data_IF_273815085057
#
_entry.id   IF_273815085057
#
_cell.length_a   1.000
_cell.length_b   1.000
_cell.length_c   1.000
_cell.angle_alpha   90.00
_cell.angle_beta   90.00
_cell.angle_gamma   90.00
#
_symmetry.space_group_name_H-M   'P 1'
#
loop_
_entity.id
_entity.type
_entity.pdbx_description
1 polymer ?
#
# COMPACT_ATOMS: atom_id res chain seq x y z
N UNK A 1 -8.46 -15.72 16.61
CA UNK A 1 -8.07 -15.27 18.11
C UNK A 1 -6.69 -15.04 18.40
N UNK A 2 -6.08 -14.79 17.94
CA UNK A 2 -4.61 -14.47 18.40
C UNK A 2 -3.96 -13.07 17.94
N UNK A 3 -4.57 -12.42 17.39
CA UNK A 3 -4.36 -10.83 16.84
C UNK A 3 -4.35 -9.86 18.38
N UNK A 4 -5.21 -10.19 19.23
CA UNK A 4 -4.87 -9.17 20.83
C UNK A 4 -3.45 -9.35 21.32
N UNK A 5 -2.56 -10.16 21.13
CA UNK A 5 -1.04 -9.92 21.90
C UNK A 5 -0.45 -9.04 21.15
N UNK A 6 -0.79 -8.47 19.56
CA UNK A 6 0.15 -7.49 18.67
C UNK A 6 -0.52 -6.43 19.37
N UNK A 7 -1.75 -5.73 19.99
CA UNK A 7 -2.03 -4.83 20.53
C UNK A 7 -1.45 -4.53 21.89
N UNK A 8 -1.15 -4.88 22.65
CA UNK A 8 -0.70 -4.71 24.23
C UNK A 8 1.09 -4.30 23.83
N UNK A 9 1.64 -5.25 22.80
CA UNK A 9 3.03 -4.19 22.16
C UNK A 9 2.86 -3.38 21.42
N UNK A 10 1.98 -2.63 20.61
CA UNK A 10 2.15 -1.90 19.97
C UNK A 10 1.62 -0.31 20.75
N UNK A 11 1.47 -0.76 21.75
CA UNK A 11 1.06 0.88 23.49
C UNK A 11 2.50 1.29 23.55
N UNK A 12 3.35 0.37 22.96
CA UNK A 12 5.07 1.26 23.18
C UNK A 12 5.82 1.68 22.15
N UNK A 13 5.26 1.56 21.43
CA UNK A 13 6.13 1.85 19.72
C UNK A 13 5.74 3.46 19.69
N UNK A 14 6.88 4.20 19.83
CA UNK A 14 6.46 5.42 19.54
C UNK A 14 6.56 5.98 18.16
N UNK A 15 5.33 6.42 18.23
CA UNK A 15 4.93 7.06 16.54
C UNK A 15 5.92 8.20 15.61
N UNK A 16 7.09 7.41 14.99
CA UNK A 16 7.73 8.46 15.05
C UNK A 16 7.48 8.22 13.20
N UNK A 17 6.33 7.62 12.87
CA UNK A 17 5.85 8.21 11.62
C UNK A 17 5.67 9.85 11.42
N UNK A 18 5.68 10.00 12.06
CA UNK A 18 5.05 12.25 12.24
C UNK A 18 5.96 13.19 12.49
N UNK A 19 7.33 12.90 11.40
CA UNK A 19 7.68 14.33 10.57
C UNK A 19 6.94 14.97 9.13
N UNK A 20 5.34 15.46 9.74
CA UNK A 20 4.80 16.13 8.63
C UNK A 20 3.24 15.83 9.33
N UNK A 21 2.66 15.22 10.45
CA UNK A 21 1.99 14.96 10.76
C UNK A 21 1.94 16.48 12.07
N UNK A 22 1.47 17.38 11.67
CA UNK A 22 1.23 18.09 13.00
C UNK A 22 -0.08 17.18 14.10
N UNK A 23 -0.07 17.33 15.04
CA UNK A 23 -1.11 16.34 15.79
C UNK A 23 -1.94 16.84 16.00
N UNK A 24 -2.93 16.14 15.12
CA UNK A 24 -4.47 16.50 14.88
C UNK A 24 -5.07 15.59 15.99
N UNK A 25 -5.83 17.06 16.42
CA UNK A 25 -6.97 16.66 17.91
C UNK A 25 -7.83 15.68 17.48
N UNK A 26 -8.55 15.25 17.97
CA UNK A 26 -9.37 14.33 18.04
C UNK A 26 -10.87 14.92 17.44
N UNK A 27 -11.30 15.81 17.44
CA UNK A 27 -12.05 16.81 17.22
C UNK A 27 -11.38 17.08 15.69
N UNK A 28 -10.51 17.36 14.69
CA UNK A 28 -10.11 18.10 13.70
C UNK A 28 -10.28 16.22 12.65
N UNK A 29 -10.99 15.27 13.11
CA UNK A 29 -11.20 14.04 12.37
C UNK A 29 -12.76 13.97 11.46
N UNK A 30 -13.43 14.81 12.44
CA UNK A 30 -14.95 14.66 11.40
C UNK A 30 -15.23 15.85 10.63
N UNK A 31 -13.97 16.89 10.22
CA UNK A 31 -14.47 17.72 9.20
C UNK A 31 -13.84 17.27 8.00
N UNK A 32 -15.22 17.37 7.01
CA UNK A 32 -14.33 16.70 5.52
C UNK A 32 -13.41 18.19 4.96
N UNK A 33 -12.91 19.37 5.80
CA UNK A 33 -12.13 20.42 5.24
C UNK A 33 -11.01 20.19 6.13
N UNK A 34 -9.86 20.74 5.41
CA UNK A 34 -8.43 20.82 6.38
C UNK A 34 -8.24 22.40 5.75
N UNK A 35 -7.60 22.92 7.02
CA UNK A 35 -6.62 24.57 7.01
C UNK A 35 -5.34 24.04 6.13
N UNK A 36 -5.20 24.53 4.86
CA UNK A 36 -3.86 25.00 4.41
C UNK A 36 -3.72 25.85 3.69
N UNK A 37 -2.38 26.72 4.40
CA UNK A 37 -1.84 28.08 4.18
C UNK A 37 -2.94 28.77 4.54
N UNK A 38 -3.76 28.79 5.26
CA UNK A 38 -4.87 29.69 5.80
C UNK A 38 -6.48 29.89 4.39
N UNK A 39 -6.22 28.70 3.81
CA UNK A 39 -7.39 28.24 3.07
C UNK A 39 -7.89 26.84 3.04
N UNK A 40 -9.14 26.98 3.28
CA UNK A 40 -10.31 25.69 4.05
C UNK A 40 -10.44 24.85 2.95
N UNK A 41 -9.63 23.81 2.39
CA UNK A 41 -9.64 22.54 1.29
C UNK A 41 -10.16 21.88 1.75
N UNK A 42 -10.77 20.82 1.34
CA UNK A 42 -11.87 19.65 0.80
C UNK A 42 -10.73 18.82 1.55
N UNK A 43 -10.88 18.08 2.33
CA UNK A 43 -9.80 16.78 3.20
C UNK A 43 -10.14 15.64 2.45
N UNK A 44 -8.90 15.19 1.50
CA UNK A 44 -8.81 14.07 0.25
C UNK A 44 -7.78 12.98 0.60
N UNK A 45 -8.36 11.79 1.00
CA UNK A 45 -8.02 10.53 1.24
C UNK A 45 -6.72 10.65 0.23
N UNK A 46 -5.41 9.88 0.90
CA UNK A 46 -3.59 10.09 0.35
C UNK A 46 -4.29 8.23 0.05
N UNK A 47 -3.63 8.35 -1.36
CA UNK A 47 -3.24 6.97 -1.78
C UNK A 47 -1.99 6.67 -1.94
N UNK A 48 -1.99 5.62 -1.54
CA UNK A 48 -0.46 4.75 -1.39
C UNK A 48 -0.38 3.90 -1.77
N UNK A 49 0.28 3.75 -3.14
CA UNK A 49 0.99 2.22 -3.57
C UNK A 49 1.99 1.85 -3.01
N UNK A 50 2.25 0.01 -2.36
CA UNK A 50 2.76 -0.34 -1.72
C UNK A 50 4.16 -1.58 -2.61
N UNK A 51 4.61 -1.18 -3.54
CA UNK A 51 5.35 -1.75 -4.33
C UNK A 51 7.08 -1.54 -4.55
N UNK A 52 7.05 -3.27 -5.46
CA UNK A 52 8.88 -4.02 -4.87
C UNK A 52 8.08 -4.54 -6.27
N UNK A 53 9.17 -4.79 -7.53
CA UNK A 53 9.17 -5.92 -8.32
C UNK A 53 9.90 -7.22 -7.47
N UNK A 54 10.64 -7.11 -6.61
CA UNK A 54 11.02 -8.30 -6.06
C UNK A 54 9.62 -8.82 -4.96
N UNK A 55 9.81 -10.29 -5.34
CA UNK A 55 8.71 -11.02 -4.65
C UNK A 55 9.14 -11.22 -2.93
N UNK A 56 8.58 -11.59 -2.36
CA UNK A 56 8.79 -12.10 -0.95
C UNK A 56 9.37 -10.94 0.12
N UNK A 57 9.63 -9.81 -0.50
CA UNK A 57 10.07 -8.65 0.43
C UNK A 57 9.09 -7.80 1.97
N UNK A 58 7.81 -8.39 1.37
CA UNK A 58 6.82 -7.87 2.76
C UNK A 58 5.85 -6.51 2.28
N UNK A 59 5.47 -6.67 0.81
CA UNK A 59 4.92 -6.05 0.22
C UNK A 59 3.38 -6.12 1.34
N UNK A 60 2.50 -6.51 0.69
CA UNK A 60 1.29 -7.52 0.84
C UNK A 60 1.59 -7.60 3.03
N UNK A 61 2.31 -7.33 3.73
CA UNK A 61 2.43 -7.83 5.02
C UNK A 61 2.58 -6.35 5.50
N UNK A 62 3.40 -5.15 4.89
CA UNK A 62 3.31 -4.02 4.94
C UNK A 62 2.04 -3.31 4.62
N UNK A 63 1.20 -3.76 3.68
CA UNK A 63 -0.39 -3.09 3.28
C UNK A 63 -1.33 -3.38 4.13
N UNK A 64 -1.39 -4.63 5.11
CA UNK A 64 -2.73 -5.34 5.98
C UNK A 64 -2.15 -4.67 6.87
N UNK A 65 -0.55 -4.95 7.36
CA UNK A 65 -0.40 -4.55 8.96
C UNK A 65 -0.42 -2.65 9.24
N UNK A 66 -0.44 -2.07 7.96
CA UNK A 66 -0.53 -0.82 8.19
C UNK A 66 -1.67 0.09 7.95
N UNK A 67 -2.62 -0.62 6.99
CA UNK A 67 -3.70 -0.41 6.88
C UNK A 67 -4.76 -0.89 8.78
N UNK A 68 -4.24 -1.73 8.61
CA UNK A 68 -5.09 -2.65 10.28
C UNK A 68 -4.39 -1.45 11.21
N UNK A 69 -3.17 -1.15 11.70
CA UNK A 69 -2.57 0.13 12.86
C UNK A 69 -3.51 1.40 12.43
N UNK A 70 -3.58 1.99 11.29
CA UNK A 70 -4.41 3.31 10.70
C UNK A 70 -5.81 2.85 11.31
N UNK A 71 -6.21 1.93 11.48
CA UNK A 71 -7.75 1.93 11.59
C UNK A 71 -7.70 1.46 13.17
N UNK A 72 -7.12 0.94 13.74
CA UNK A 72 -6.72 0.85 15.18
C UNK A 72 -6.50 2.55 15.87
N UNK A 73 -5.70 3.41 15.38
CA UNK A 73 -5.44 4.63 15.52
C UNK A 73 -6.81 5.37 15.15
N UNK A 74 -8.06 4.81 14.68
CA UNK A 74 -9.08 5.66 15.17
C UNK A 74 -9.12 6.37 13.19
N UNK A 75 -8.41 5.94 12.25
CA UNK A 75 -8.68 6.64 10.67
C UNK A 75 -9.11 5.35 9.56
N UNK A 76 -9.98 5.92 9.01
CA UNK A 76 -10.49 4.98 7.62
C UNK A 76 -9.50 4.81 7.05
N UNK A 77 -9.16 3.38 6.37
CA UNK A 77 -8.14 2.86 5.48
C UNK A 77 -8.88 2.10 4.85
N UNK A 78 -8.42 2.31 3.39
CA UNK A 78 -9.14 1.29 2.63
C UNK A 78 -7.87 0.57 1.70
N UNK A 79 -7.84 -0.70 2.14
CA UNK A 79 -6.94 -1.76 1.06
C UNK A 79 -7.28 -2.06 0.06
N UNK A 80 -6.67 -1.72 -1.14
CA UNK A 80 -7.49 -2.32 -2.47
C UNK A 80 -6.26 -3.24 -2.77
N UNK A 81 -6.40 -4.51 -3.17
CA UNK A 81 -5.64 -5.50 -3.64
C UNK A 81 -5.20 -5.48 -4.99
N UNK A 82 -4.47 -5.73 -5.47
CA UNK A 82 -4.28 -5.37 -7.05
C UNK A 82 -3.23 -6.44 -7.13
N UNK A 83 -2.84 -7.74 -6.57
CA UNK A 83 -2.24 -9.03 -6.42
C UNK A 83 -3.11 -9.87 -7.07
N UNK A 84 -3.01 -10.59 -7.92
CA UNK A 84 -3.97 -11.74 -8.75
C UNK A 84 -3.58 -13.02 -7.74
N UNK A 85 -2.84 -12.79 -6.77
CA UNK A 85 -2.70 -13.69 -5.81
C UNK A 85 -3.81 -13.67 -4.48
N UNK A 86 -4.49 -12.64 -4.35
CA UNK A 86 -5.10 -11.87 -3.26
C UNK A 86 -4.65 -12.31 -2.28
N UNK A 87 -3.16 -11.95 -1.98
CA UNK A 87 -3.03 -12.41 -0.20
C UNK A 87 -3.33 -11.75 0.79
N UNK A 88 -3.42 -10.33 0.19
CA UNK A 88 -4.21 -9.33 1.31
C UNK A 88 -5.34 -9.41 1.36
N UNK A 89 -6.44 -9.87 0.81
CA UNK A 89 -8.10 -10.38 0.67
C UNK A 89 -7.97 -11.58 1.43
N UNK A 90 -6.30 -12.70 1.70
CA UNK A 90 -7.13 -13.76 2.35
C UNK A 90 -6.40 -13.27 4.28
N UNK A 91 -5.29 -12.24 3.92
CA UNK A 91 -4.76 -11.61 5.32
C UNK A 91 -5.92 -10.34 6.31
N UNK A 92 -7.06 -10.63 5.66
CA UNK A 92 -8.23 -9.82 6.68
C UNK A 92 -9.10 -10.69 6.29
N UNK A 93 -8.98 -12.06 5.96
CA UNK A 93 -9.89 -12.70 6.45
C UNK A 93 -11.21 -12.80 5.25
N UNK A 94 -10.98 -12.64 4.22
CA UNK A 94 -11.73 -12.53 3.46
C UNK A 94 -11.73 -14.21 2.41
N UNK A 95 -12.47 -14.16 2.27
CA UNK A 95 -12.64 -15.72 1.10
C UNK A 95 -13.25 -15.27 -0.08
N UNK A 96 -11.90 -15.79 -0.90
CA UNK A 96 -12.48 -15.40 -2.45
C UNK A 96 -12.86 -16.50 -3.09
N UNK A 97 -13.16 -17.61 -2.71
CA UNK A 97 -14.45 -18.03 -3.17
C UNK A 97 -15.94 -17.06 -3.42
N UNK A 98 -16.31 -16.68 -2.73
CA UNK A 98 -17.51 -15.90 -2.41
C UNK A 98 -17.45 -15.02 -2.48
N UNK A 99 -16.73 -14.15 -3.61
CA UNK A 99 -16.44 -12.70 -3.83
C UNK A 99 -17.73 -12.00 -4.91
N UNK A 100 -18.36 -11.48 -4.42
CA UNK A 100 -19.32 -10.70 -5.04
C UNK A 100 -18.96 -9.75 -6.28
N UNK A 101 -17.70 -9.27 -6.25
CA UNK A 101 -16.65 -8.29 -7.11
C UNK A 101 -15.31 -7.76 -5.94
N UNK A 102 -14.71 -7.58 -7.23
CA UNK A 102 -13.47 -7.68 -6.76
C UNK A 102 -12.86 -6.35 -7.95
N UNK A 103 -11.46 -6.42 -7.41
CA UNK A 103 -10.62 -5.05 -8.27
C UNK A 103 -10.23 -5.60 -9.55
N UNK A 104 -11.18 -6.76 -10.12
CA UNK A 104 -10.82 -7.22 -11.70
C UNK A 104 -12.22 -6.88 -11.98
N UNK A 105 -12.94 -6.62 -11.38
CA UNK A 105 -14.25 -5.99 -11.95
C UNK A 105 -14.59 -4.84 -12.10
N UNK A 106 -13.88 -4.23 -11.15
CA UNK A 106 -13.08 -2.57 -11.13
C UNK A 106 -12.47 -1.98 -12.34
N UNK A 107 -11.47 -2.83 -12.39
CA UNK A 107 -10.24 -2.69 -13.35
C UNK A 107 -10.95 -2.50 -14.91
N UNK A 108 -11.34 -3.39 -15.68
CA UNK A 108 -11.89 -3.83 -16.53
C UNK A 108 -13.25 -3.27 -16.69
N UNK A 109 -14.33 -2.35 -15.58
CA UNK A 109 -15.09 -1.53 -15.67
C UNK A 109 -16.71 -1.69 -15.56
N UNK A 110 -16.57 -3.17 -15.03
CA UNK A 110 -18.09 -4.07 -15.18
C UNK A 110 -18.40 -3.49 -13.77
N UNK A 111 -17.96 -3.07 -12.20
CA UNK A 111 -18.24 -2.49 -11.17
C UNK A 111 -17.77 -1.10 -11.06
N UNK A 112 -18.05 -0.71 -9.99
CA UNK A 112 -17.97 0.58 -9.44
C UNK A 112 -17.46 0.19 -7.92
N UNK A 113 -16.48 0.96 -7.81
CA UNK A 113 -15.83 0.93 -6.04
C UNK A 113 -16.63 0.49 -4.89
N UNK A 114 -18.04 1.32 -4.84
CA UNK A 114 -18.75 1.41 -3.99
C UNK A 114 -19.21 0.40 -3.95
N UNK A 115 -19.34 -0.63 -4.94
CA UNK A 115 -19.86 -2.30 -5.12
C UNK A 115 -19.50 -3.02 -4.79
N UNK A 116 -17.83 -3.00 -4.76
CA UNK A 116 -16.75 -4.19 -4.81
C UNK A 116 -16.19 -4.08 -3.54
N UNK A 117 -16.40 -2.88 -2.62
CA UNK A 117 -15.84 -2.40 -1.12
C UNK A 117 -16.36 -3.65 0.05
N UNK A 118 -15.51 -4.18 0.35
CA UNK A 118 -15.96 -5.39 1.66
C UNK A 118 -15.61 -4.30 3.13
N UNK A 119 -16.25 -4.40 3.84
CA UNK A 119 -16.03 -4.06 5.08
C UNK A 119 -15.30 -5.17 6.32
N UNK A 120 -14.22 -5.25 6.66
CA UNK A 120 -13.76 -6.29 7.71
C UNK A 120 -14.40 -5.99 9.35
N UNK A 121 -13.26 -7.26 9.57
CA UNK A 121 -13.91 -7.23 11.00
C UNK A 121 -12.70 -6.10 11.43
N UNK A 122 -12.18 -5.54 11.64
CA UNK A 122 -10.84 -4.94 11.88
C UNK A 122 -11.61 -3.26 11.82
N UNK A 123 -11.81 -2.38 12.70
CA UNK A 123 -12.73 -1.44 12.64
C UNK A 123 -11.69 -0.48 12.17
N UNK A 124 -11.70 0.14 11.50
CA UNK A 124 -11.85 1.63 10.74
C UNK A 124 -11.20 1.22 8.96
N UNK A 125 -11.12 -0.48 8.46
CA UNK A 125 -10.51 -1.12 7.61
C UNK A 125 -11.73 -1.45 6.62
N UNK A 126 -12.00 -1.45 5.92
CA UNK A 126 -12.50 -1.89 4.39
C UNK A 126 -11.36 -2.31 3.27
N UNK A 127 -11.71 -3.55 2.46
CA UNK A 127 -10.98 -4.18 1.45
C UNK A 127 -11.40 -4.33 0.14
N UNK A 128 -10.75 -3.47 -0.99
CA UNK A 128 -11.29 -4.26 -2.38
C UNK A 128 -11.06 -5.69 -2.87
N UNK A 129 -11.45 -6.55 -2.56
CA UNK A 129 -10.46 -8.18 -2.63
C UNK A 129 -9.94 -7.98 -4.04
N UNK A 130 -9.12 -9.27 -4.22
CA UNK A 130 -8.27 -9.49 -5.43
C UNK A 130 -9.01 -11.27 -5.73
N UNK A 131 -8.88 -11.85 -6.53
CA UNK A 131 -8.47 -13.27 -7.14
C UNK A 131 -7.74 -13.49 -7.86
N UNK A 132 -7.80 -14.63 -8.39
CA UNK A 132 -7.22 -15.13 -9.74
C UNK A 132 -7.29 -14.53 -11.08
N UNK A 133 -8.59 -14.21 -11.40
CA UNK A 133 -9.20 -13.62 -12.64
C UNK A 133 -8.59 -12.10 -12.40
N UNK A 134 -7.65 -11.76 -11.81
CA UNK A 134 -7.32 -10.09 -11.97
C UNK A 134 -6.14 -10.98 -12.79
N UNK A 135 -5.43 -11.79 -13.23
CA UNK A 135 -4.59 -11.98 -14.14
C UNK A 135 -5.77 -12.22 -15.76
N UNK A 136 -6.45 -11.94 -15.77
CA UNK A 136 -7.09 -11.98 -17.23
C UNK A 136 -7.06 -10.32 -17.21
N UNK A 137 -6.99 -9.71 -16.42
CA UNK A 137 -7.25 -7.74 -16.96
C UNK A 137 -5.78 -7.87 -17.58
N UNK A 138 -4.85 -8.05 -17.21
CA UNK A 138 -3.70 -7.75 -17.92
C UNK A 138 -3.75 -8.53 -19.63
N UNK A 139 -4.45 -9.24 -19.96
CA UNK A 139 -4.26 -9.70 -21.57
C UNK A 139 -5.89 -8.96 -22.03
N UNK A 140 -7.15 -8.77 -21.09
CA UNK A 140 -8.53 -8.18 -21.76
C UNK A 140 -8.33 -6.24 -21.96
N UNK A 141 -7.28 -6.22 -21.13
CA UNK A 141 -6.74 -4.59 -21.23
C UNK A 141 -6.15 -4.10 -22.16
N UNK A 142 -5.52 -5.42 -23.29
CA UNK A 142 -4.29 -5.06 -24.09
C UNK A 142 -4.76 -3.76 -25.29
N UNK A 143 -5.93 -4.07 -25.79
CA UNK A 143 -6.23 -3.70 -26.99
C UNK A 143 -7.12 -2.20 -26.12
N UNK A 144 -7.39 -1.64 -24.73
CA UNK A 144 -8.30 -1.06 -24.18
C UNK A 144 -7.13 0.60 -24.08
N UNK A 145 -7.73 1.66 -24.63
CA UNK A 145 -7.07 3.02 -24.63
C UNK A 145 -7.21 3.23 -23.22
N UNK A 146 -6.18 3.95 -23.00
CA UNK A 146 -6.12 4.64 -21.07
C UNK A 146 -5.87 3.33 -20.03
N UNK A 147 -5.66 2.46 -20.37
CA UNK A 147 -5.45 0.86 -19.54
C UNK A 147 -4.69 1.07 -18.49
N UNK A 148 -3.63 2.06 -18.54
CA UNK A 148 -2.83 2.63 -17.24
C UNK A 148 -3.41 2.97 -16.71
N UNK A 149 -4.67 3.78 -16.88
CA UNK A 149 -5.16 4.75 -15.54
C UNK A 149 -7.03 4.23 -15.06
N UNK A 150 -7.15 2.77 -15.25
CA UNK A 150 -8.34 2.70 -15.30
C UNK A 150 -8.91 2.54 -13.81
N UNK A 151 -7.91 2.15 -12.91
CA UNK A 151 -7.58 1.82 -11.23
C UNK A 151 -7.77 3.49 -10.74
N UNK A 152 -7.23 4.48 -11.55
CA UNK A 152 -7.18 5.74 -11.33
C UNK A 152 -8.63 6.62 -11.30
N UNK A 153 -9.47 6.40 -12.36
CA UNK A 153 -10.56 6.33 -12.57
C UNK A 153 -11.75 5.82 -11.48
N UNK A 154 -11.63 4.57 -11.45
CA UNK A 154 -12.18 3.67 -10.32
C UNK A 154 -12.14 4.40 -9.02
N UNK A 155 -11.36 4.42 -8.44
CA UNK A 155 -11.02 5.04 -7.31
C UNK A 155 -11.04 6.38 -6.43
N UNK A 156 -11.28 7.30 -7.88
CA UNK A 156 -11.70 8.63 -7.43
C UNK A 156 -12.38 9.13 -6.31
N UNK A 157 -13.69 8.28 -6.62
CA UNK A 157 -14.69 8.72 -5.83
C UNK A 157 -14.31 8.14 -4.07
N UNK A 158 -13.62 7.08 -3.92
CA UNK A 158 -13.30 6.78 -2.59
C UNK A 158 -12.49 7.88 -1.90
N UNK A 159 -11.68 8.48 -2.14
CA UNK A 159 -10.55 9.54 -1.38
C UNK A 159 -11.46 10.34 -0.48
N UNK A 160 -12.97 10.75 -1.06
CA UNK A 160 -13.88 11.79 0.25
C UNK A 160 -13.93 10.54 1.53
N UNK A 161 -14.21 9.05 1.07
CA UNK A 161 -15.01 7.98 2.20
C UNK A 161 -13.84 7.67 3.26
N UNK A 162 -12.70 7.60 2.72
CA UNK A 162 -11.31 6.96 3.16
C UNK A 162 -10.01 8.11 3.34
N UNK A 163 -9.54 8.67 4.81
CA UNK A 163 -8.60 9.17 5.03
C UNK A 163 -7.06 8.12 4.51
N UNK A 164 -7.15 7.04 4.18
CA UNK A 164 -5.88 6.08 3.73
C UNK A 164 -6.58 5.32 2.34
N UNK A 165 -5.80 4.93 1.12
CA UNK A 165 -6.51 4.43 0.07
C UNK A 165 -5.01 3.39 0.02
N UNK A 166 -4.46 1.80 -0.03
CA UNK A 166 -3.29 1.65 -0.21
C UNK A 166 -3.70 0.28 -1.58
N UNK A 167 -2.69 0.24 -2.06
CA UNK A 167 -2.71 -0.42 -3.44
C UNK A 167 -1.54 -1.42 -2.94
N UNK A 168 -1.92 -2.81 -2.70
CA UNK A 168 -1.03 -4.15 -2.64
C UNK A 168 -0.83 -4.44 -4.03
N UNK A 169 0.29 -3.75 -4.51
CA UNK A 169 0.44 -4.76 -5.79
C UNK A 169 1.40 -5.69 -6.02
N UNK A 170 1.25 -6.54 -7.28
CA UNK A 170 2.29 -7.79 -7.57
C UNK A 170 3.63 -7.84 -7.16
N UNK A 171 4.68 -8.44 -7.35
CA UNK A 171 5.33 -8.64 -7.44
C UNK A 171 6.23 -8.49 -8.78
N UNK A 172 5.60 -7.51 -10.05
CA UNK A 172 5.74 -7.39 -11.55
C UNK A 172 6.06 -5.65 -11.51
N UNK A 173 6.05 -5.16 -12.66
CA UNK A 173 6.49 -4.17 -13.43
C UNK A 173 5.29 -3.88 -14.15
N UNK A 174 3.86 -4.98 -14.16
CA UNK A 174 3.20 -4.88 -15.71
C UNK A 174 2.12 -3.76 -14.91
N UNK A 175 0.58 -4.13 -16.37
CA UNK A 175 -0.09 -2.93 -15.94
C UNK A 175 -0.63 -2.80 -15.34
N UNK A 176 -1.20 -4.09 -14.28
CA UNK A 176 -1.45 -4.59 -12.64
C UNK A 176 -0.61 -2.78 -12.00
N UNK A 177 0.52 -3.17 -11.65
CA UNK A 177 1.15 -1.98 -11.48
C UNK A 177 1.79 -0.56 -11.62
N UNK A 178 1.42 -0.65 -13.05
CA UNK A 178 1.00 0.30 -13.30
C UNK A 178 -0.06 1.33 -13.11
N UNK A 179 -1.35 0.16 -12.92
CA UNK A 179 -2.73 1.09 -12.54
C UNK A 179 -2.36 1.82 -10.98
N UNK A 180 -1.70 0.71 -10.42
CA UNK A 180 -1.32 1.46 -8.69
C UNK A 180 -0.32 2.06 -8.85
N UNK A 181 0.37 2.73 -9.62
CA UNK A 181 1.12 3.60 -9.75
C UNK A 181 0.73 5.05 -10.02
N UNK A 182 -0.19 4.92 -11.52
CA UNK A 182 -1.13 5.85 -11.88
C UNK A 182 -2.06 6.46 -11.15
N UNK A 183 -2.47 5.94 -10.13
CA UNK A 183 -3.50 5.88 -9.33
C UNK A 183 -2.98 6.93 -8.26
N UNK A 184 -1.94 6.78 -7.42
CA UNK A 184 -1.01 6.84 -6.17
C UNK A 184 -0.63 8.57 -6.37
N UNK A 185 -1.18 8.71 -4.92
CA UNK A 185 -0.12 10.14 -4.90
C UNK A 185 1.57 9.36 -4.13
N UNK A 186 2.00 8.70 -3.53
CA UNK A 186 2.97 8.28 -3.27
C UNK A 186 3.11 6.52 -3.11
N UNK A 187 4.71 6.28 -3.46
CA UNK A 187 5.09 5.17 -3.13
C UNK A 187 5.53 4.86 -2.28
N UNK A 188 5.08 3.68 -1.30
CA UNK A 188 5.80 3.09 -0.19
C UNK A 188 6.58 1.86 -0.87
N UNK A 189 7.91 1.64 -0.64
CA UNK A 189 8.87 0.63 -0.79
C UNK A 189 9.45 -0.32 0.06
N UNK A 190 8.84 -1.02 0.44
CA UNK A 190 9.29 -2.25 1.52
C UNK A 190 10.47 -3.15 0.74
N UNK A 191 11.29 -3.14 0.96
CA UNK A 191 12.69 -3.57 0.97
C UNK A 191 13.46 -4.62 1.96
N UNK A 192 13.79 -5.66 1.33
CA UNK A 192 14.76 -6.66 2.27
C UNK A 192 15.93 -6.46 1.83
N UNK A 193 17.62 -6.43 2.94
CA UNK A 193 18.41 -5.81 2.47
C UNK A 193 19.18 -7.09 2.63
N UNK A 194 19.58 -7.70 0.52
CA UNK A 194 19.86 -8.38 0.29
C UNK A 194 20.65 -8.03 -0.96
N UNK A 195 21.75 -8.76 -1.41
CA UNK A 195 22.57 -8.38 -2.45
C UNK A 195 21.78 -7.46 -4.16
N UNK A 196 20.45 -8.69 -3.74
CA UNK A 196 19.78 -7.83 -5.36
C UNK A 196 19.13 -6.78 -5.14
N UNK A 197 18.63 -6.17 -3.65
CA UNK A 197 18.41 -5.37 -3.12
C UNK A 197 17.89 -4.16 -4.45
N UNK A 198 18.99 -3.45 -4.22
CA UNK A 198 19.34 -2.16 -5.20
C UNK A 198 19.15 -2.71 -6.77
N UNK A 199 19.48 -3.69 -7.12
CA UNK A 199 19.04 -3.71 -8.66
C UNK A 199 17.62 -3.69 -9.00
N UNK A 200 16.90 -4.45 -8.09
CA UNK A 200 15.46 -4.38 -8.15
C UNK A 200 14.77 -2.88 -7.90
N UNK A 201 15.60 -1.82 -6.55
CA UNK A 201 14.85 -0.58 -6.71
C UNK A 201 15.43 0.51 -7.55
N UNK A 202 16.46 0.37 -8.26
CA UNK A 202 16.79 0.84 -9.66
C UNK A 202 15.80 0.70 -10.76
N UNK A 203 15.32 -0.66 -11.09
CA UNK A 203 13.99 -0.63 -11.85
C UNK A 203 13.07 -0.21 -11.54
N UNK A 204 12.32 -0.49 -10.68
CA UNK A 204 11.22 0.41 -9.96
C UNK A 204 11.54 2.05 -9.96
N UNK A 205 12.37 2.52 -9.36
CA UNK A 205 12.78 3.89 -10.07
C UNK A 205 12.62 4.05 -11.23
N UNK A 206 12.98 3.64 -11.92
CA UNK A 206 12.74 3.84 -13.31
C UNK A 206 11.43 3.91 -13.90
N UNK A 207 10.73 2.97 -13.33
CA UNK A 207 8.95 2.85 -13.74
C UNK A 207 8.67 3.71 -13.35
N UNK A 208 9.03 4.50 -12.03
CA UNK A 208 8.26 5.29 -11.55
C UNK A 208 8.62 6.59 -12.25
N UNK A 209 9.72 6.87 -12.78
CA UNK A 209 10.14 8.11 -13.08
C UNK A 209 9.31 8.08 -14.76
N UNK A 210 9.25 6.74 -15.45
CA UNK A 210 8.19 7.16 -16.46
C UNK A 210 6.92 7.13 -15.96
N UNK A 211 5.93 6.80 -15.23
CA UNK A 211 4.85 6.95 -14.69
C UNK A 211 4.94 8.46 -14.87
N UNK A 212 5.45 9.00 -13.80
CA UNK A 212 5.62 10.54 -13.49
C UNK A 212 5.85 11.13 -14.72
N UNK A 213 6.25 10.69 -16.07
CA UNK A 213 6.25 11.43 -17.41
C UNK A 213 4.94 11.39 -17.73
N UNK A 214 4.56 10.30 -18.04
CA UNK A 214 3.49 9.69 -19.08
C UNK A 214 2.15 10.16 -18.62
N UNK A 215 1.64 9.97 -17.29
CA UNK A 215 0.24 9.22 -16.43
C UNK A 215 0.07 10.30 -15.16
N UNK A 216 0.82 10.11 -14.48
CA UNK A 216 0.94 10.87 -13.30
C UNK A 216 2.43 11.90 -12.46
N UNK A 217 2.22 13.03 -13.14
CA UNK A 217 3.11 14.02 -12.65
C UNK A 217 3.58 14.55 -11.25
N UNK A 218 2.63 14.28 -10.60
CA UNK A 218 2.33 14.07 -9.11
C UNK A 218 3.02 13.24 -8.22
N UNK A 219 3.61 11.90 -8.61
CA UNK A 219 3.73 10.72 -8.09
C UNK A 219 5.03 11.15 -7.25
N UNK A 220 5.04 10.40 -6.31
CA UNK A 220 6.20 10.45 -5.42
C UNK A 220 6.66 9.52 -4.20
N UNK A 221 7.98 9.20 -4.13
CA UNK A 221 8.34 8.06 -2.68
C UNK A 221 7.92 8.61 -1.39
N UNK A 222 6.60 7.71 -0.89
CA UNK A 222 6.59 7.44 0.27
C UNK A 222 8.02 7.85 1.24
N UNK A 223 7.95 6.68 0.99
CA UNK A 223 9.48 6.23 1.73
C UNK A 223 10.11 4.57 1.28
N UNK A 224 11.04 4.46 1.93
CA UNK A 224 11.48 3.25 1.61
C UNK A 224 11.50 2.29 3.23
N UNK A 225 11.17 1.46 3.28
CA UNK A 225 10.82 0.81 4.44
C UNK A 225 11.72 -0.82 4.71
N UNK A 226 12.88 -0.54 5.46
CA UNK A 226 13.43 -2.04 5.40
C UNK A 226 13.00 -2.95 6.34
N UNK A 227 12.68 -4.45 5.81
CA UNK A 227 11.89 -5.34 6.08
C UNK A 227 12.82 -6.33 6.16
N UNK A 228 12.36 -7.52 7.10
CA UNK A 228 13.22 -8.65 7.21
C UNK A 228 14.95 -8.50 7.69
N UNK A 229 14.86 -7.35 8.38
CA UNK A 229 16.14 -6.73 8.86
C UNK A 229 17.31 -7.40 10.02
N UNK A 230 18.28 -7.73 9.36
CA UNK A 230 19.19 -8.33 10.54
C UNK A 230 20.33 -7.28 10.80
N UNK A 231 20.72 -6.64 11.93
CA UNK A 231 21.58 -5.75 11.91
C UNK A 231 23.00 -6.39 12.42
N UNK A 232 23.08 -7.66 12.46
CA UNK A 232 24.35 -8.39 12.76
C UNK A 232 25.02 -9.07 11.18
N UNK A 233 24.29 -8.57 10.27
CA UNK A 233 25.08 -8.96 8.97
C UNK A 233 25.60 -7.62 8.55
N UNK A 234 27.35 -7.84 7.54
CA UNK A 234 27.80 -6.82 7.35
C UNK A 234 26.98 -6.68 6.03
N UNK A 235 26.49 -7.69 5.38
CA UNK A 235 25.97 -7.28 3.93
C UNK A 235 24.76 -6.40 4.18
N UNK A 236 23.56 -6.82 5.23
CA UNK A 236 22.83 -5.66 5.51
C UNK A 236 22.86 -4.13 5.82
N UNK A 237 24.24 -3.96 6.49
CA UNK A 237 24.58 -2.79 6.79
C UNK A 237 25.08 -1.94 5.19
N UNK A 238 25.85 -2.59 4.82
CA UNK A 238 26.51 -1.81 3.72
C UNK A 238 24.62 -1.81 2.66
N UNK A 239 24.44 -2.91 2.13
CA UNK A 239 22.82 -2.32 1.37
C UNK A 239 22.38 -1.27 2.06
N UNK A 240 22.15 -1.02 3.33
CA UNK A 240 21.64 -0.21 4.19
C UNK A 240 22.14 1.47 3.58
N UNK A 241 23.97 1.44 3.57
CA UNK A 241 23.88 2.59 3.24
C UNK A 241 24.20 3.12 2.42
N UNK A 242 24.12 1.85 1.10
CA UNK A 242 24.02 2.62 -0.16
C UNK A 242 22.46 2.86 -0.49
N UNK A 243 21.37 1.89 -0.03
CA UNK A 243 20.27 2.87 -0.08
C UNK A 243 20.02 4.67 0.43
N UNK A 244 20.73 4.63 1.76
CA UNK A 244 20.43 5.84 2.04
C UNK A 244 21.17 6.93 1.22
N UNK A 245 22.54 6.87 0.40
CA UNK A 245 22.88 7.59 -0.59
C UNK A 245 22.28 7.63 -1.41
N UNK A 246 21.47 6.96 -1.69
CA UNK A 246 19.83 7.09 -2.94
C UNK A 246 19.28 7.72 -2.58
N UNK A 247 18.81 8.02 -1.56
CA UNK A 247 17.36 8.13 -0.18
C UNK A 247 17.42 8.86 0.70
N UNK A 248 18.39 10.09 0.95
CA UNK A 248 18.93 10.08 1.98
C UNK A 248 17.74 10.97 2.63
N UNK A 249 16.67 11.10 2.57
CA UNK A 249 15.53 11.56 3.57
C UNK A 249 14.38 10.40 3.41
N UNK A 250 14.49 9.76 2.59
CA UNK A 250 13.19 9.05 2.60
C UNK A 250 13.24 7.35 2.83
N UNK A 251 14.36 7.02 3.83
CA UNK A 251 14.52 6.02 4.34
C UNK A 251 13.99 6.15 5.63
N UNK A 252 12.96 4.78 6.15
CA UNK A 252 12.45 4.94 7.22
C UNK A 252 13.55 4.70 8.67
N UNK A 253 13.38 5.03 9.49
CA UNK A 253 14.34 4.93 10.50
C UNK A 253 13.97 4.04 11.40
N UNK A 254 12.38 3.35 10.94
CA UNK A 254 12.22 2.57 11.90
C UNK A 254 12.57 0.84 11.05
N UNK A 255 12.48 -0.04 11.65
CA UNK A 255 13.09 -1.37 10.51
C UNK A 255 12.32 -2.28 10.97
N UNK A 256 11.71 -3.09 10.50
CA UNK A 256 10.96 -4.48 9.97
C UNK A 256 11.69 -5.56 10.75
N UNK A 257 11.96 -6.02 12.02
CA UNK A 257 13.16 -7.26 11.95
C UNK A 257 12.90 -8.97 11.51
N UNK A 258 13.52 -9.57 10.95
CA UNK A 258 12.62 -10.59 10.54
C UNK A 258 12.41 -11.58 11.97
N UNK A 259 10.58 -12.02 11.36
CA UNK A 259 10.04 -12.87 12.81
C UNK A 259 8.92 -13.86 12.23
N UNK A 260 9.16 -14.92 12.85
CA UNK A 260 8.55 -16.13 12.96
C UNK A 260 6.81 -15.70 12.72
N UNK A 261 6.64 -15.00 13.48
CA UNK A 261 5.53 -15.06 14.20
C UNK A 261 4.20 -14.13 12.92
N UNK A 262 5.30 -13.18 12.23
CA UNK A 262 4.84 -12.76 11.32
C UNK A 262 4.67 -13.12 9.87
N UNK A 263 5.49 -14.29 9.81
CA UNK A 263 5.26 -15.35 8.52
C UNK A 263 4.14 -16.19 9.06
N UNK A 264 3.84 -16.72 10.02
CA UNK A 264 2.51 -17.43 10.38
C UNK A 264 1.30 -16.70 10.78
N UNK A 265 1.72 -15.54 11.12
CA UNK A 265 0.06 -15.05 10.97
C UNK A 265 -0.93 -15.12 10.04
N UNK A 266 -0.69 -15.03 8.87
CA UNK A 266 -1.72 -15.58 7.86
C UNK A 266 -2.67 -16.85 7.97
N UNK A 267 -1.73 -17.54 8.67
CA UNK A 267 -2.27 -18.83 9.05
C UNK A 267 -3.61 -19.35 9.59
N UNK A 268 -3.48 -18.29 10.37
CA UNK A 268 -4.57 -18.33 11.50
C UNK A 268 -5.49 -17.21 11.32
#
# INVERSE_FOLDING_TARGET
MKLFHVEHKLQSVPVYASRGLKSVSKHDKMSPYQMKDGICVEKKGKIIAVANQKGGVGKTTTAVNLAAALGAHGYSALLCDIDPQGNSTSGFGIEKRNLTGSSYDLIIGESTASDVVVKTKFKGVSVIPAGMELAGAEVELVEVENRESRLKVAITGQREKFDYIFFDCPPSLGLLTLNGLCAADTVLVPIQCEYFALEGLSQLMNTIRQVKRRYNENIDIEGVLLTMFDGRLNLTMQVVEEIKKHFPKKVYSTTIPRNVRVSEAPSY
#
